data_IF_372031301808
#
_entry.id   IF_372031301808
#
_cell.length_a   1.000
_cell.length_b   1.000
_cell.length_c   1.000
_cell.angle_alpha   90.00
_cell.angle_beta   90.00
_cell.angle_gamma   90.00
#
_symmetry.space_group_name_H-M   'P 1'
#
loop_
_entity.id
_entity.type
_entity.pdbx_description
1 polymer ?
#
# COMPACT_ATOMS: atom_id res chain seq x y z
N UNK A 1 -21.38 -14.52 -21.41
CA UNK A 1 -19.35 -14.32 -21.81
C UNK A 1 -18.88 -13.57 -20.84
N UNK A 2 -18.79 -14.44 -19.82
CA UNK A 2 -17.64 -14.92 -19.26
C UNK A 2 -16.99 -14.21 -19.12
N UNK A 3 -15.98 -13.42 -18.35
CA UNK A 3 -14.91 -12.91 -18.38
C UNK A 3 -14.31 -13.27 -16.60
N UNK A 4 -13.44 -13.79 -16.63
CA UNK A 4 -12.43 -14.22 -15.50
C UNK A 4 -13.00 -14.16 -13.95
N UNK A 5 -13.13 -15.60 -13.65
CA UNK A 5 -13.42 -16.86 -12.72
C UNK A 5 -12.39 -17.42 -13.04
N UNK A 6 -11.48 -17.18 -12.80
CA UNK A 6 -10.04 -18.42 -12.40
C UNK A 6 -8.99 -17.35 -12.07
N UNK A 7 -8.82 -17.28 -10.45
CA UNK A 7 -7.45 -18.49 -10.16
C UNK A 7 -8.42 -17.97 -8.29
N UNK A 8 -8.24 -19.16 -7.95
CA UNK A 8 -8.88 -19.23 -6.55
C UNK A 8 -8.09 -18.50 -5.30
N UNK A 9 -7.55 -17.30 -5.62
CA UNK A 9 -6.73 -16.74 -4.83
C UNK A 9 -7.51 -16.28 -3.96
N UNK A 10 -7.97 -16.32 -2.21
CA UNK A 10 -8.20 -15.72 -1.83
C UNK A 10 -7.71 -14.71 -1.51
N UNK A 11 -8.30 -13.36 -2.20
CA UNK A 11 -8.62 -11.95 -1.73
C UNK A 11 -9.24 -11.54 -0.65
N UNK A 12 -8.67 -11.05 0.49
CA UNK A 12 -8.97 -10.18 1.40
C UNK A 12 -9.20 -8.84 1.21
N UNK A 13 -10.64 -8.36 0.73
CA UNK A 13 -10.94 -7.27 0.99
C UNK A 13 -10.99 -6.08 2.11
N UNK A 14 -9.84 -6.03 2.24
CA UNK A 14 -9.30 -4.96 3.70
C UNK A 14 -9.32 -3.15 3.16
N UNK A 15 -10.94 -2.93 4.21
CA UNK A 15 -11.11 -1.40 3.74
C UNK A 15 -10.34 -0.79 4.57
N UNK A 16 -9.08 -0.30 4.16
CA UNK A 16 -8.28 -0.06 4.63
C UNK A 16 -8.69 1.81 5.67
N UNK A 17 -9.92 2.19 5.21
CA UNK A 17 -10.49 3.26 5.90
C UNK A 17 -11.53 3.32 7.08
N UNK A 18 -11.88 1.83 7.04
CA UNK A 18 -12.46 1.09 8.22
C UNK A 18 -11.26 0.75 9.16
N UNK A 19 -10.56 -0.07 8.70
CA UNK A 19 -9.36 -0.96 9.44
C UNK A 19 -8.24 -0.51 8.72
N UNK A 20 -7.12 0.52 9.52
CA UNK A 20 -6.16 1.08 9.15
C UNK A 20 -5.64 0.35 8.80
N UNK A 21 -4.36 -0.43 8.02
CA UNK A 21 -3.26 -1.48 8.32
C UNK A 21 -2.32 -0.53 8.79
N UNK A 22 -1.62 -1.95 9.73
CA UNK A 22 -0.68 -1.26 10.74
C UNK A 22 0.69 -1.29 9.73
N UNK A 23 1.67 -0.45 10.39
CA UNK A 23 3.12 -0.78 9.99
C UNK A 23 3.70 -1.87 9.61
N UNK A 24 3.43 -2.86 11.04
CA UNK A 24 3.43 -4.28 10.63
C UNK A 24 3.01 -5.15 9.01
N UNK A 25 1.77 -4.59 8.97
CA UNK A 25 0.93 -5.37 7.57
C UNK A 25 1.32 -4.54 6.59
N UNK A 26 1.96 -3.45 6.31
CA UNK A 26 2.35 -3.13 5.46
C UNK A 26 3.91 -3.50 5.57
N UNK A 27 4.60 -3.72 5.84
CA UNK A 27 6.32 -4.48 5.85
C UNK A 27 5.75 -5.96 5.39
N UNK A 28 5.15 -6.61 6.02
CA UNK A 28 4.41 -7.69 5.36
C UNK A 28 3.75 -8.01 3.96
N UNK A 29 2.99 -7.28 3.52
CA UNK A 29 2.59 -6.72 2.02
C UNK A 29 3.77 -6.34 0.96
N UNK A 30 4.74 -5.52 1.70
CA UNK A 30 5.77 -5.23 1.00
C UNK A 30 6.86 -6.70 0.91
N UNK A 31 7.44 -7.23 1.78
CA UNK A 31 7.96 -8.02 1.64
C UNK A 31 7.99 -9.38 0.57
N UNK A 32 6.51 -10.14 1.03
CA UNK A 32 5.65 -10.66 0.01
C UNK A 32 6.00 -9.99 -1.70
N UNK A 33 5.64 -8.90 -1.75
CA UNK A 33 5.49 -8.35 -3.34
C UNK A 33 6.57 -8.27 -3.53
N UNK A 34 8.19 -8.52 -2.58
CA UNK A 34 9.40 -7.79 -3.56
C UNK A 34 9.54 -6.32 -3.44
N UNK A 35 8.49 -5.59 -3.30
CA UNK A 35 8.19 -4.16 -3.19
C UNK A 35 8.96 -3.57 -1.63
N UNK A 36 9.33 -1.51 -1.97
CA UNK A 36 9.56 -0.86 -1.15
C UNK A 36 8.62 -0.09 -0.64
N UNK A 37 8.89 0.61 0.88
CA UNK A 37 7.65 1.11 0.95
C UNK A 37 7.21 2.50 -0.03
N UNK A 38 8.40 2.79 -1.32
CA UNK A 38 7.72 4.13 -1.46
C UNK A 38 6.73 3.61 -2.96
N UNK A 39 6.80 2.34 -2.84
CA UNK A 39 5.83 1.54 -4.13
C UNK A 39 4.53 1.45 -3.81
N UNK A 40 4.51 1.78 -2.44
CA UNK A 40 2.74 1.59 -1.76
C UNK A 40 2.08 3.54 -1.56
N UNK A 41 3.28 4.22 -2.19
CA UNK A 41 2.77 5.91 -2.63
C UNK A 41 2.04 5.97 -3.58
N UNK A 42 1.25 6.94 -2.90
CA UNK A 42 -0.06 7.28 -4.65
C UNK A 42 0.64 8.49 -4.83
N UNK A 43 2.04 9.05 -5.70
CA UNK A 43 2.60 9.88 -6.16
C UNK A 43 1.85 10.79 -7.04
N UNK A 44 0.76 10.51 -7.03
CA UNK A 44 0.17 11.91 -8.11
C UNK A 44 -1.06 12.27 -7.15
N UNK A 45 -1.40 12.19 -5.81
CA UNK A 45 -2.19 12.75 -4.90
C UNK A 45 -1.54 13.68 -4.17
N UNK A 46 -2.13 15.07 -4.24
CA UNK A 46 -1.93 16.23 -3.55
C UNK A 46 -1.07 16.05 -2.30
N UNK A 47 -1.13 14.91 -0.81
CA UNK A 47 -0.98 15.20 0.42
C UNK A 47 0.71 14.04 -0.12
N UNK A 48 0.67 13.48 -1.07
CA UNK A 48 1.72 13.13 -1.25
C UNK A 48 2.77 14.37 -1.49
N UNK A 49 2.69 15.09 -1.87
CA UNK A 49 3.59 16.37 -2.24
C UNK A 49 3.26 17.50 -1.37
N UNK A 50 2.55 17.71 -0.36
CA UNK A 50 2.41 18.61 0.34
C UNK A 50 3.15 18.23 2.14
N UNK A 51 3.33 16.28 1.68
CA UNK A 51 3.84 15.83 3.61
C UNK A 51 5.46 15.59 2.51
N UNK A 52 5.56 15.94 1.29
CA UNK A 52 7.20 16.00 1.22
C UNK A 52 7.89 15.11 1.11
N UNK A 53 6.94 14.05 0.57
CA UNK A 53 7.35 12.16 0.59
C UNK A 53 7.96 11.91 -0.75
N UNK A 54 8.27 12.92 -1.65
CA UNK A 54 8.98 12.99 -2.52
C UNK A 54 10.49 13.01 -2.47
N UNK A 55 10.70 13.67 -0.97
CA UNK A 55 12.35 13.86 -0.84
C UNK A 55 12.67 12.36 -0.71
N UNK A 56 13.74 12.13 -1.63
CA UNK A 56 14.27 10.95 -1.50
C UNK A 56 15.37 10.34 -0.63
N UNK A 57 15.69 11.33 0.34
CA UNK A 57 16.43 11.09 1.85
C UNK A 57 15.58 10.54 2.64
N UNK A 58 14.15 10.63 2.90
CA UNK A 58 13.13 10.04 3.64
C UNK A 58 13.46 8.58 3.75
N UNK A 59 13.86 8.17 4.80
CA UNK A 59 13.65 6.37 5.15
C UNK A 59 12.55 5.79 5.09
N UNK A 60 12.34 4.73 4.90
CA UNK A 60 11.45 3.54 4.42
C UNK A 60 10.92 3.25 5.53
N UNK A 61 10.84 3.66 6.80
CA UNK A 61 10.57 3.30 8.57
C UNK A 61 9.23 5.23 8.17
N UNK A 62 10.01 6.29 7.86
CA UNK A 62 8.92 7.33 7.74
C UNK A 62 8.32 7.37 6.61
N UNK A 63 8.15 6.48 5.90
CA UNK A 63 7.26 6.61 4.59
C UNK A 63 6.23 5.65 4.90
N UNK A 64 6.22 4.67 5.80
CA UNK A 64 5.56 3.75 6.58
C UNK A 64 4.65 4.38 7.29
N UNK A 65 5.43 4.96 8.27
CA UNK A 65 4.43 5.63 9.61
C UNK A 65 3.47 6.80 8.36
N UNK A 66 4.03 7.39 7.81
CA UNK A 66 2.90 8.24 7.23
C UNK A 66 1.77 7.64 5.90
N UNK A 67 2.45 6.13 5.56
CA UNK A 67 0.99 5.40 4.78
C UNK A 67 -0.30 5.07 6.20
N UNK A 68 0.66 4.62 7.17
CA UNK A 68 0.04 4.54 8.59
C UNK A 68 -0.75 5.68 9.12
N UNK A 69 -0.47 6.57 9.67
CA UNK A 69 -1.33 7.57 9.78
C UNK A 69 -2.35 8.43 8.50
N UNK A 70 -1.85 8.06 7.06
CA UNK A 70 -2.72 8.80 6.44
C UNK A 70 -2.92 7.93 5.30
N UNK A 71 -4.01 7.04 5.65
CA UNK A 71 -4.16 5.21 4.58
C UNK A 71 -4.45 5.75 3.10
N UNK A 72 -5.14 7.21 3.01
CA UNK A 72 -5.08 7.90 1.45
C UNK A 72 -4.18 8.15 0.28
N UNK A 73 -2.39 7.69 1.32
CA UNK A 73 -1.66 7.81 0.16
C UNK A 73 -1.28 6.49 -0.11
N UNK A 74 -2.34 5.26 0.06
CA UNK A 74 -1.99 4.04 -0.56
C UNK A 74 -2.18 4.33 -1.50
N UNK A 75 -1.62 3.28 -2.93
CA UNK A 75 -2.12 3.05 -4.05
C UNK A 75 -2.92 1.79 -4.12
N UNK A 76 -4.27 2.05 -4.77
CA UNK A 76 -5.28 1.32 -4.89
C UNK A 76 -5.18 0.69 -6.32
N UNK A 77 -5.70 -0.47 -6.37
CA UNK A 77 -6.45 -1.65 -5.45
C UNK A 77 -4.56 -1.99 -5.00
N UNK A 78 -4.24 -2.11 -3.98
CA UNK A 78 -3.54 -3.55 -3.55
C UNK A 78 -4.04 -4.65 -3.72
N UNK A 79 -3.37 -5.08 -4.38
CA UNK A 79 -3.35 -6.62 -4.83
C UNK A 79 -2.44 -7.46 -4.16
N UNK A 80 -2.06 -8.29 -2.93
CA UNK A 80 -1.57 -9.24 -2.99
C UNK A 80 -1.96 -10.99 -3.37
N UNK A 81 -0.84 -11.19 -4.01
CA UNK A 81 -1.33 -12.71 -5.08
C UNK A 81 -0.37 -13.67 -3.36
N UNK A 82 -1.63 -14.40 -2.76
CA UNK A 82 -0.86 -15.32 -1.89
C UNK A 82 -0.51 -16.22 -2.65
N UNK A 83 1.36 -16.67 -3.20
CA UNK A 83 1.67 -17.52 -3.80
C UNK A 83 2.11 -18.78 -2.98
#
# INVERSE_FOLDING_TARGET
MKLLEEEGVSFRRVNYFLEPLSKEDLVALLKKGGLGPRDLLRTREKSYKEMGLADPNLDDDMILDALVAEPGLLQRPIVERAG
#
